data_IF_907654871159
#
_entry.id   IF_907654871159
#
_cell.length_a   1.000
_cell.length_b   1.000
_cell.length_c   1.000
_cell.angle_alpha   90.00
_cell.angle_beta   90.00
_cell.angle_gamma   90.00
#
_symmetry.space_group_name_H-M   'P 1'
#
loop_
_entity.id
_entity.type
_entity.pdbx_description
1 polymer ?
#
# COMPACT_ATOMS: atom_id res chain seq x y z
N UNK A 1 -2.18 17.29 -65.00
CA UNK A 1 -1.21 17.96 -65.08
C UNK A 1 -1.04 18.97 -63.76
N UNK A 2 -0.07 18.64 -62.62
CA UNK A 2 0.31 19.47 -61.95
C UNK A 2 0.99 21.06 -62.40
N UNK A 3 0.86 22.15 -61.60
CA UNK A 3 1.90 22.52 -60.65
C UNK A 3 1.13 22.82 -59.70
N UNK A 4 2.18 22.59 -58.03
CA UNK A 4 1.98 23.58 -56.99
C UNK A 4 3.15 24.87 -56.63
N UNK A 5 3.44 25.44 -55.96
CA UNK A 5 3.97 25.76 -55.06
C UNK A 5 3.60 26.26 -53.53
N UNK A 6 3.32 25.96 -52.81
CA UNK A 6 4.46 26.30 -51.48
C UNK A 6 4.25 27.23 -50.29
N UNK A 7 4.35 26.93 -49.23
CA UNK A 7 4.48 27.86 -47.87
C UNK A 7 4.41 26.62 -46.76
N UNK A 8 5.32 26.10 -45.65
CA UNK A 8 6.21 26.50 -45.18
C UNK A 8 6.53 26.94 -43.46
N UNK A 9 6.99 26.70 -43.07
CA UNK A 9 6.89 27.04 -41.01
C UNK A 9 5.61 26.00 -40.03
N UNK A 10 6.05 25.74 -39.07
CA UNK A 10 7.31 25.73 -38.25
C UNK A 10 6.95 24.69 -37.46
N UNK A 11 7.74 23.64 -37.10
CA UNK A 11 8.30 22.93 -36.01
C UNK A 11 7.68 23.61 -34.44
N UNK A 12 7.37 22.68 -33.59
CA UNK A 12 6.98 23.46 -32.70
C UNK A 12 7.34 21.72 -31.40
N UNK A 13 8.45 21.20 -31.67
CA UNK A 13 8.83 20.08 -30.89
C UNK A 13 8.93 21.62 -28.68
N UNK A 14 7.98 21.17 -27.73
CA UNK A 14 8.14 21.40 -26.42
C UNK A 14 8.26 20.14 -25.58
N UNK A 15 9.40 19.51 -25.69
CA UNK A 15 10.06 18.78 -24.38
C UNK A 15 10.08 19.63 -23.28
N UNK A 16 9.36 19.69 -22.32
CA UNK A 16 9.63 20.37 -20.96
C UNK A 16 10.01 19.08 -20.18
N UNK A 17 11.78 19.20 -20.24
CA UNK A 17 12.13 18.53 -19.75
C UNK A 17 12.92 18.70 -18.21
N UNK A 18 11.48 18.19 -17.52
CA UNK A 18 11.78 18.70 -15.45
C UNK A 18 12.84 18.01 -15.15
N UNK A 19 14.64 18.10 -15.09
CA UNK A 19 15.51 17.82 -14.48
C UNK A 19 14.61 16.97 -13.23
N UNK A 20 14.36 16.69 -12.23
CA UNK A 20 14.78 16.17 -10.70
C UNK A 20 16.28 15.59 -10.38
N UNK A 21 16.84 16.71 -10.28
CA UNK A 21 18.13 15.82 -9.57
C UNK A 21 18.03 15.55 -7.93
N UNK A 22 17.84 14.78 -7.60
CA UNK A 22 18.16 14.07 -6.24
C UNK A 22 19.37 13.40 -5.54
N UNK A 23 20.50 13.88 -5.44
CA UNK A 23 21.43 13.76 -4.96
C UNK A 23 20.94 13.67 -3.54
N UNK A 24 20.68 12.50 -2.57
CA UNK A 24 20.67 12.40 -1.11
C UNK A 24 21.09 10.80 -1.29
N UNK A 25 22.14 10.80 -0.66
CA UNK A 25 23.38 9.87 0.23
C UNK A 25 22.52 9.23 1.35
N UNK A 26 22.70 8.53 1.66
CA UNK A 26 22.25 8.19 2.92
C UNK A 26 21.28 7.85 3.40
N UNK A 27 20.12 7.03 2.44
CA UNK A 27 18.70 6.80 2.65
C UNK A 27 18.70 5.63 3.40
N UNK A 28 18.02 5.10 4.42
CA UNK A 28 17.06 4.10 4.57
C UNK A 28 15.94 3.94 3.45
N UNK A 29 16.20 2.44 2.78
CA UNK A 29 15.50 2.54 1.59
C UNK A 29 13.74 2.79 1.88
N UNK A 30 13.08 3.73 1.62
CA UNK A 30 11.66 4.38 2.39
C UNK A 30 10.95 3.92 1.05
N UNK A 31 10.07 3.09 1.87
CA UNK A 31 8.91 2.51 0.75
C UNK A 31 7.92 3.78 -0.11
N UNK A 32 8.03 3.08 -1.47
CA UNK A 32 7.44 4.36 -1.56
C UNK A 32 6.04 4.21 -1.43
N UNK A 33 5.56 5.46 -1.17
CA UNK A 33 3.91 5.76 -1.12
C UNK A 33 3.61 5.16 -2.40
N UNK A 34 2.29 4.38 -2.04
CA UNK A 34 1.30 4.00 -3.09
C UNK A 34 0.60 5.31 -4.07
N UNK A 35 0.14 5.24 -5.12
CA UNK A 35 -0.48 6.34 -5.73
C UNK A 35 -1.61 6.53 -5.24
N UNK A 36 -2.32 7.68 -5.00
CA UNK A 36 -3.85 7.90 -4.50
C UNK A 36 -4.87 6.84 -5.11
N UNK A 37 -4.95 6.63 -6.51
CA UNK A 37 -6.01 5.91 -7.23
C UNK A 37 -5.44 4.31 -6.82
N UNK A 38 -4.26 4.01 -6.04
CA UNK A 38 -4.19 2.50 -5.67
C UNK A 38 -5.17 1.86 -5.04
N UNK A 39 -5.62 0.53 -5.60
CA UNK A 39 -6.54 -0.91 -5.62
C UNK A 39 -5.99 -1.13 -4.05
N UNK A 40 -7.28 -1.73 -2.99
CA UNK A 40 -6.37 -2.03 -2.03
C UNK A 40 -5.30 -3.23 -1.89
N UNK A 41 -5.04 -4.10 -2.57
CA UNK A 41 -3.84 -4.97 -3.17
C UNK A 41 -2.43 -4.17 -3.22
N UNK A 42 -2.72 -3.10 -3.83
CA UNK A 42 -1.65 -2.45 -3.82
C UNK A 42 -1.46 -1.45 -2.77
N UNK A 43 -2.07 -0.98 -1.75
CA UNK A 43 -2.17 -0.11 -0.80
C UNK A 43 -1.96 -1.79 0.37
N UNK A 44 -2.06 -2.85 0.31
CA UNK A 44 -1.42 -3.92 1.20
C UNK A 44 -0.06 -4.02 0.74
N UNK A 45 0.65 -3.92 -0.12
CA UNK A 45 1.50 -4.41 -0.74
C UNK A 45 2.57 -3.54 -0.20
N UNK A 46 2.37 -1.95 -0.21
CA UNK A 46 2.94 -0.75 0.04
C UNK A 46 3.51 -1.30 1.62
N UNK A 47 2.05 -1.10 2.18
CA UNK A 47 2.01 -1.08 3.83
C UNK A 47 2.89 -2.28 4.09
N UNK A 48 3.07 -3.66 3.80
CA UNK A 48 4.00 -4.74 4.03
C UNK A 48 5.37 -4.65 3.43
N UNK A 49 5.79 -3.52 2.51
CA UNK A 49 6.86 -3.44 1.83
C UNK A 49 7.65 -2.21 3.13
N UNK A 50 6.71 -1.65 3.52
CA UNK A 50 6.84 -0.63 4.35
C UNK A 50 7.48 -1.13 6.14
N UNK A 51 6.80 -2.38 6.53
CA UNK A 51 7.48 -3.13 7.51
C UNK A 51 8.49 -3.95 7.09
N UNK A 52 8.58 -4.45 5.81
CA UNK A 52 10.03 -5.18 5.72
C UNK A 52 11.15 -4.04 5.95
N UNK A 53 11.07 -3.00 5.15
CA UNK A 53 11.98 -1.96 5.17
C UNK A 53 12.25 -1.30 6.89
N UNK A 54 11.32 -1.67 7.82
CA UNK A 54 10.86 -0.99 9.18
C UNK A 54 10.82 0.26 8.88
N UNK A 55 9.89 1.02 8.14
CA UNK A 55 9.27 2.03 7.79
C UNK A 55 8.10 2.45 8.37
N UNK A 56 8.31 2.83 9.40
CA UNK A 56 6.91 2.83 11.08
C UNK A 56 5.95 4.06 10.18
N UNK A 57 6.73 4.85 9.50
CA UNK A 57 5.59 6.57 9.38
C UNK A 57 5.21 5.79 7.69
N UNK A 58 5.98 5.37 6.80
CA UNK A 58 5.08 4.93 5.77
C UNK A 58 4.04 3.88 5.91
N UNK A 59 4.43 2.98 6.95
CA UNK A 59 3.07 1.96 7.51
C UNK A 59 1.91 2.81 8.01
N UNK A 60 2.30 3.76 8.28
CA UNK A 60 1.07 4.55 9.04
C UNK A 60 0.45 5.23 8.34
N UNK A 61 1.21 5.91 7.25
CA UNK A 61 0.87 6.95 6.25
C UNK A 61 -0.04 6.25 5.36
N UNK A 62 -0.58 5.24 5.63
CA UNK A 62 -1.61 4.25 4.71
C UNK A 62 -2.44 3.41 5.47
N UNK A 63 -2.24 3.77 6.75
CA UNK A 63 -3.15 3.09 7.95
C UNK A 63 -4.28 4.38 8.34
N UNK A 64 -5.49 3.81 8.66
CA UNK A 64 -6.36 4.56 9.54
C UNK A 64 -5.03 4.91 10.96
N UNK A 65 -5.50 6.20 11.83
CA UNK A 65 -4.57 6.84 12.80
C UNK A 65 -4.76 5.85 13.83
N UNK A 66 -6.52 5.27 13.95
CA UNK A 66 -6.58 3.68 15.03
C UNK A 66 -5.95 2.46 14.93
N UNK A 67 -5.78 2.27 13.68
CA UNK A 67 -4.89 0.91 13.25
C UNK A 67 -3.43 1.41 13.52
N UNK A 68 -2.98 2.17 12.85
CA UNK A 68 -1.54 2.52 13.06
C UNK A 68 -0.93 2.69 14.39
N UNK A 69 -1.96 3.48 15.21
CA UNK A 69 -1.66 3.13 16.89
C UNK A 69 -1.50 1.68 17.35
N UNK A 70 -2.30 1.01 16.82
CA UNK A 70 -2.14 -0.50 17.55
C UNK A 70 -1.56 -1.30 17.15
N UNK A 71 -1.04 -0.83 15.79
CA UNK A 71 -0.33 -2.09 15.27
C UNK A 71 0.52 -2.85 15.60
N UNK A 72 0.96 -4.15 15.59
CA UNK A 72 1.43 -5.16 16.34
C UNK A 72 3.06 -5.23 15.34
N UNK A 73 2.76 -4.85 14.20
CA UNK A 73 4.06 -4.79 13.27
C UNK A 73 4.76 -3.45 13.43
N UNK A 74 4.10 -2.62 13.84
CA UNK A 74 5.04 -1.15 13.28
C UNK A 74 5.44 -0.85 15.09
N UNK A 75 5.59 -1.89 16.00
CA UNK A 75 6.21 -1.14 17.08
C UNK A 75 7.00 -2.05 17.94
N UNK A 76 7.70 -2.80 17.36
CA UNK A 76 8.89 -3.98 17.44
C UNK A 76 9.70 -4.57 16.77
N UNK A 77 11.01 -4.94 16.79
CA UNK A 77 12.18 -5.73 16.26
C UNK A 77 11.82 -6.66 15.82
N UNK A 78 10.91 -7.52 16.57
CA UNK A 78 11.10 -9.03 16.24
C UNK A 78 10.30 -9.89 14.92
N UNK A 79 9.44 -9.76 15.20
CA UNK A 79 8.56 -10.10 14.12
C UNK A 79 9.11 -9.72 12.29
N UNK A 80 9.65 -10.62 11.86
CA UNK A 80 9.77 -10.13 10.19
C UNK A 80 9.03 -10.82 9.54
N UNK A 81 8.62 -10.37 8.19
CA UNK A 81 8.33 -11.01 7.35
C UNK A 81 9.17 -11.23 6.38
N UNK A 82 8.50 -12.61 5.78
CA UNK A 82 9.28 -13.00 4.82
C UNK A 82 8.49 -13.81 3.57
N UNK A 83 8.52 -14.28 2.29
CA UNK A 83 7.69 -15.03 1.60
C UNK A 83 6.30 -14.25 1.13
N UNK A 84 6.31 -12.95 1.49
CA UNK A 84 5.25 -11.84 1.17
C UNK A 84 4.50 -12.40 0.10
N UNK A 85 3.15 -12.38 -0.42
CA UNK A 85 2.46 -12.57 -1.50
C UNK A 85 1.33 -12.65 -1.21
N UNK A 86 0.97 -10.77 -2.07
CA UNK A 86 -0.30 -10.59 -1.62
C UNK A 86 -1.58 -11.07 -2.88
N UNK A 87 -2.65 -11.48 -2.52
CA UNK A 87 -3.86 -11.61 -3.37
C UNK A 87 -4.20 -10.34 -3.80
N UNK A 88 -3.97 -10.76 -5.42
CA UNK A 88 -4.27 -9.09 -6.88
C UNK A 88 -5.78 -9.24 -6.44
N UNK A 89 -6.34 -9.86 -5.63
CA UNK A 89 -8.03 -9.79 -5.89
C UNK A 89 -7.70 -9.12 -4.49
N UNK A 90 -9.48 -8.24 -4.23
CA UNK A 90 -9.81 -7.93 -3.19
C UNK A 90 -11.52 -8.03 -2.92
N UNK A 91 -12.13 -8.55 -1.93
CA UNK A 91 -13.16 -9.29 -1.93
C UNK A 91 -14.22 -7.91 -1.17
N UNK A 92 -15.09 -7.52 -1.43
CA UNK A 92 -16.51 -6.81 -0.23
C UNK A 92 -16.03 -7.26 0.92
N UNK A 93 -16.07 -6.81 2.23
CA UNK A 93 -16.08 -7.11 3.67
C UNK A 93 -17.26 -6.93 4.27
N UNK A 94 -18.03 -7.65 4.60
CA UNK A 94 -19.46 -7.60 5.41
C UNK A 94 -19.14 -6.96 7.02
N UNK A 95 -19.37 -5.46 7.36
CA UNK A 95 -19.43 -4.73 8.62
C UNK A 95 -20.38 -5.46 9.35
N UNK A 96 -21.07 -5.72 9.44
CA UNK A 96 -22.81 -6.17 10.17
C UNK A 96 -22.26 -6.56 11.40
N UNK A 97 -21.38 -7.52 11.52
CA UNK A 97 -20.66 -7.98 13.10
C UNK A 97 -19.34 -7.65 13.34
N UNK A 98 -18.75 -6.16 12.72
CA UNK A 98 -17.56 -5.59 13.21
C UNK A 98 -18.10 -4.59 13.92
N UNK A 99 -16.98 -3.96 14.56
CA UNK A 99 -17.35 -2.79 15.54
C UNK A 99 -17.75 -1.84 15.33
N UNK A 100 -18.77 -0.72 15.79
CA UNK A 100 -19.25 0.85 15.18
C UNK A 100 -18.08 1.44 14.23
N UNK A 101 -16.80 1.95 14.61
CA UNK A 101 -15.99 2.24 14.34
C UNK A 101 -15.41 1.81 12.71
N UNK A 102 -15.90 0.35 12.35
CA UNK A 102 -15.78 -0.20 10.96
C UNK A 102 -16.81 0.32 10.09
N UNK A 103 -18.03 0.12 11.20
CA UNK A 103 -19.82 0.20 10.56
C UNK A 103 -19.80 1.47 9.94
N UNK A 104 -18.95 2.21 10.64
CA UNK A 104 -19.16 3.96 9.59
C UNK A 104 -18.29 4.34 8.59
N UNK A 105 -17.78 3.20 7.99
CA UNK A 105 -17.36 3.23 6.72
C UNK A 105 -17.55 2.82 5.33
N UNK A 106 -17.88 3.58 4.51
CA UNK A 106 -19.00 3.30 3.35
C UNK A 106 -19.03 2.42 2.36
N UNK A 107 -17.14 2.06 2.39
CA UNK A 107 -16.45 1.12 1.43
C UNK A 107 -15.48 0.25 1.93
N UNK A 108 -15.74 -0.95 2.09
CA UNK A 108 -15.11 -1.94 3.12
C UNK A 108 -14.38 -2.79 1.97
N UNK A 109 -12.79 -3.50 1.84
CA UNK A 109 -12.49 -4.68 1.26
C UNK A 109 -11.67 -5.42 1.86
N UNK A 110 -11.30 -6.57 1.81
CA UNK A 110 -10.76 -7.73 2.37
C UNK A 110 -9.44 -8.07 1.52
N UNK A 111 -8.23 -8.01 1.33
CA UNK A 111 -7.38 -8.91 0.73
C UNK A 111 -6.51 -9.28 1.63
N UNK A 112 -6.63 -10.80 1.35
CA UNK A 112 -5.76 -11.98 1.69
C UNK A 112 -4.62 -11.74 1.02
N UNK A 113 -3.52 -12.05 2.04
CA UNK A 113 -1.78 -12.63 1.77
C UNK A 113 -1.18 -13.97 2.64
N UNK A 114 -0.34 -14.13 1.83
CA UNK A 114 0.14 -15.17 3.17
C UNK A 114 2.10 -14.78 3.05
N UNK A 115 1.96 -14.91 4.09
CA UNK A 115 3.67 -14.17 5.01
C UNK A 115 4.04 -15.44 5.40
N UNK A 116 5.34 -15.24 5.90
CA UNK A 116 6.46 -15.79 6.66
C UNK A 116 6.48 -15.24 7.60
N UNK A 117 6.46 -15.53 8.87
CA UNK A 117 7.07 -14.67 10.13
C UNK A 117 8.42 -15.08 10.89
N UNK A 118 9.11 -14.88 11.22
CA UNK A 118 10.48 -15.14 11.60
C UNK A 118 10.74 -14.19 12.63
N UNK A 119 11.78 -14.69 13.86
CA UNK A 119 11.85 -14.48 14.80
C UNK A 119 11.10 -14.99 16.25
N UNK A 120 11.84 -14.49 17.62
CA UNK A 120 11.40 -14.94 18.41
C UNK A 120 9.86 -14.07 19.09
N UNK A 121 9.26 -14.76 19.49
CA UNK A 121 7.64 -13.91 20.73
C UNK A 121 6.65 -13.61 19.59
N UNK A 122 6.60 -13.42 18.15
CA UNK A 122 5.63 -13.24 17.67
C UNK A 122 4.23 -14.31 17.77
N UNK A 123 4.18 -15.50 18.29
CA UNK A 123 3.21 -16.56 18.57
C UNK A 123 2.76 -17.09 17.66
N UNK A 124 3.59 -16.60 16.24
CA UNK A 124 2.95 -17.80 15.22
C UNK A 124 3.88 -18.83 15.22
N UNK A 125 3.69 -20.27 14.57
CA UNK A 125 4.83 -21.31 14.04
C UNK A 125 5.86 -20.31 13.20
N UNK A 126 6.82 -19.70 13.77
CA UNK A 126 8.28 -19.86 13.51
C UNK A 126 8.04 -20.86 11.52
N UNK A 127 8.58 -19.62 10.64
CA UNK A 127 9.52 -20.68 9.62
C UNK A 127 8.10 -21.51 8.86
N UNK A 128 6.86 -21.11 8.49
CA UNK A 128 5.56 -21.82 7.61
C UNK A 128 4.78 -20.64 7.14
N UNK A 129 4.75 -20.74 5.90
CA UNK A 129 3.76 -19.64 5.45
C UNK A 129 2.39 -20.00 6.10
N UNK A 130 2.00 -18.96 6.32
CA UNK A 130 0.31 -18.29 7.19
C UNK A 130 -0.37 -17.67 6.05
N UNK A 131 -1.49 -18.10 6.01
CA UNK A 131 -2.44 -17.00 5.55
C UNK A 131 -2.93 -15.87 6.43
N UNK A 132 -2.96 -14.72 6.01
CA UNK A 132 -3.13 -13.74 7.27
C UNK A 132 -4.16 -12.41 6.16
N UNK A 133 -5.11 -11.67 7.05
CA UNK A 133 -6.11 -10.84 5.89
C UNK A 133 -6.00 -9.46 6.16
N UNK A 134 -6.53 -8.62 5.44
CA UNK A 134 -5.86 -7.32 5.92
C UNK A 134 -7.86 -6.39 5.18
N UNK A 135 -7.85 -5.80 6.22
CA UNK A 135 -8.99 -4.80 6.29
C UNK A 135 -8.80 -3.71 5.26
N UNK A 136 -9.56 -2.74 4.35
CA UNK A 136 -9.30 -1.45 3.97
C UNK A 136 -10.48 -0.78 4.29
N UNK A 137 -10.32 0.68 4.13
CA UNK A 137 -11.82 0.99 4.60
C UNK A 137 -11.74 2.64 3.43
N UNK A 138 -12.62 3.01 2.92
CA UNK A 138 -12.73 4.54 2.63
C UNK A 138 -14.11 4.69 2.53
N UNK A 139 -14.45 6.46 2.87
CA UNK A 139 -15.64 6.89 2.53
C UNK A 139 -16.24 7.32 1.11
N UNK A 140 -15.34 7.72 0.02
CA UNK A 140 -16.14 7.72 -1.17
C UNK A 140 -14.95 7.15 -2.18
N UNK A 141 -15.33 7.34 -3.40
CA UNK A 141 -14.41 6.51 -4.68
C UNK A 141 -12.51 7.22 -4.75
N UNK A 142 -13.25 8.53 -4.24
CA UNK A 142 -11.94 9.75 -4.29
C UNK A 142 -11.39 9.73 -3.35
N UNK A 143 -11.50 8.99 -2.09
CA UNK A 143 -10.89 8.74 -1.36
C UNK A 143 -9.32 7.59 -1.46
N UNK A 144 -8.22 7.85 -0.76
CA UNK A 144 -7.29 6.54 -0.51
C UNK A 144 -7.91 5.47 0.24
N UNK A 145 -7.44 4.48 -0.26
CA UNK A 145 -7.58 3.32 0.87
C UNK A 145 -6.57 3.50 1.82
N UNK A 146 -7.29 2.55 3.20
CA UNK A 146 -6.17 2.79 4.59
C UNK A 146 -6.89 1.18 5.28
N UNK A 147 -5.27 1.17 5.56
CA UNK A 147 -5.80 -0.14 6.37
C UNK A 147 -6.42 0.09 7.78
N UNK A 148 -7.87 -0.85 7.95
CA UNK A 148 -8.00 -0.66 9.28
C UNK A 148 -8.04 -2.10 10.58
N UNK A 149 -8.08 -2.84 9.91
CA UNK A 149 -7.84 -4.11 10.99
C UNK A 149 -6.71 -5.00 10.01
N UNK A 150 -6.42 -6.27 10.81
CA UNK A 150 -5.41 -6.79 10.13
C UNK A 150 -5.60 -8.27 11.02
N UNK A 151 -5.56 -9.55 10.81
CA UNK A 151 -5.86 -10.65 11.51
C UNK A 151 -7.08 -11.21 11.18
N UNK A 152 -8.02 -10.88 10.28
CA UNK A 152 -9.10 -11.58 10.10
C UNK A 152 -8.44 -12.78 8.98
N UNK A 153 -9.09 -13.55 9.33
CA UNK A 153 -8.50 -15.11 8.26
C UNK A 153 -8.48 -16.36 9.57
#
# INVERSE_FOLDING_TARGET
>A
MHPMPSARALFGVGVLALGLVLSGCGGSASASAPPEDASPPQVVRAYLDAIQAGDDDAAAAVSTPGYADSDPWQHGSDPRLRDVSVSADSTPYDTASSPPALQAWEQVRYVTVTLTVTGDGSGFSTDVPSGWGYVLVRHTDADPWRIAEAGVG
#
